data_IF_846628877747
#
_entry.id   IF_846628877747
#
_cell.length_a   1.000
_cell.length_b   1.000
_cell.length_c   1.000
_cell.angle_alpha   90.00
_cell.angle_beta   90.00
_cell.angle_gamma   90.00
#
_symmetry.space_group_name_H-M   'P 1'
#
loop_
_entity.id
_entity.type
_entity.pdbx_description
1 polymer ?
#
# COMPACT_ATOMS: atom_id res chain seq x y z
N UNK A 1 5.65 -5.12 23.15
CA UNK A 1 4.74 -5.81 21.97
C UNK A 1 4.70 -5.07 20.07
N UNK A 2 5.26 -5.74 19.93
CA UNK A 2 5.56 -5.43 18.60
C UNK A 2 4.43 -4.71 17.47
N UNK A 3 4.04 -3.91 17.28
CA UNK A 3 2.89 -3.15 16.70
C UNK A 3 2.84 -3.91 15.42
N UNK A 4 1.43 -4.67 14.66
CA UNK A 4 1.60 -4.93 13.41
C UNK A 4 1.89 -3.87 12.78
N UNK A 5 1.79 -2.75 12.37
CA UNK A 5 1.72 -2.10 11.49
C UNK A 5 1.58 -0.52 12.47
N UNK A 6 2.11 0.82 12.00
CA UNK A 6 1.71 2.35 12.14
C UNK A 6 1.40 2.69 10.95
N UNK A 7 0.22 4.06 11.64
CA UNK A 7 -0.32 4.61 10.36
C UNK A 7 0.05 6.08 11.06
N UNK A 8 0.52 6.90 10.21
CA UNK A 8 1.16 8.40 10.59
C UNK A 8 0.48 9.16 9.26
N UNK A 9 -0.13 10.42 9.20
CA UNK A 9 -0.14 11.51 8.29
C UNK A 9 1.29 12.06 7.85
N UNK A 10 2.19 12.11 7.53
CA UNK A 10 2.96 12.95 6.71
C UNK A 10 3.41 14.00 5.94
N UNK A 11 2.21 15.28 6.96
CA UNK A 11 1.90 16.60 6.00
C UNK A 11 1.23 16.65 4.69
N UNK A 12 1.36 15.61 3.65
CA UNK A 12 0.94 15.61 2.10
C UNK A 12 0.81 14.18 1.80
N UNK A 13 0.70 12.94 2.54
CA UNK A 13 0.74 11.74 2.33
C UNK A 13 0.17 11.07 3.82
N UNK A 14 -0.10 10.20 4.13
CA UNK A 14 -0.86 8.66 4.70
C UNK A 14 0.43 7.91 4.52
N UNK A 15 1.13 7.57 6.07
CA UNK A 15 2.17 6.83 5.82
C UNK A 15 1.86 5.56 7.01
N UNK A 16 2.09 4.49 5.90
CA UNK A 16 2.07 3.52 6.65
C UNK A 16 3.46 2.55 6.64
N UNK A 17 3.65 1.99 7.87
CA UNK A 17 4.88 1.27 8.70
C UNK A 17 4.02 0.19 8.72
N UNK A 18 4.73 -1.37 8.00
CA UNK A 18 4.55 -2.61 8.47
C UNK A 18 5.71 -3.54 9.33
N UNK A 19 5.20 -3.85 10.36
CA UNK A 19 5.91 -4.14 11.78
C UNK A 19 6.41 -5.92 10.92
N UNK A 20 7.89 -6.32 11.50
CA UNK A 20 8.16 -8.05 11.17
C UNK A 20 7.12 -9.03 11.93
N UNK A 21 5.77 -8.19 12.43
CA UNK A 21 4.76 -9.27 13.09
C UNK A 21 3.62 -9.62 12.20
N UNK A 22 3.77 -7.96 11.10
CA UNK A 22 2.66 -8.36 9.89
C UNK A 22 2.59 -9.41 9.07
N UNK A 23 1.22 -10.21 9.56
CA UNK A 23 0.13 -11.53 8.57
C UNK A 23 -0.45 -10.49 7.96
N UNK A 24 -0.44 -10.72 6.40
CA UNK A 24 -1.32 -11.09 5.44
C UNK A 24 -3.13 -11.34 6.10
N UNK A 25 -2.95 -11.40 6.71
CA UNK A 25 -4.68 -11.97 7.35
C UNK A 25 -5.51 -11.22 6.67
N UNK A 26 -6.81 -11.87 6.02
CA UNK A 26 -7.44 -11.56 5.59
C UNK A 26 -8.88 -10.69 6.41
N UNK A 27 -8.78 -10.65 7.08
CA UNK A 27 -9.46 -9.61 8.84
C UNK A 27 -8.92 -8.63 8.66
N UNK A 28 -6.93 -8.80 8.81
CA UNK A 28 -7.15 -7.37 9.18
C UNK A 28 -6.79 -6.76 8.16
N UNK A 29 -6.39 -7.46 6.83
CA UNK A 29 -6.14 -6.42 5.35
C UNK A 29 -7.78 -5.78 5.67
N UNK A 30 -8.61 -5.95 5.79
CA UNK A 30 -9.89 -5.21 5.69
C UNK A 30 -9.68 -4.27 6.67
N UNK A 31 -9.62 -4.64 8.06
CA UNK A 31 -9.60 -3.54 9.34
C UNK A 31 -8.43 -2.30 8.38
N UNK A 32 -7.17 -2.96 8.41
CA UNK A 32 -6.42 -2.29 7.92
C UNK A 32 -6.81 -0.93 6.54
N UNK A 33 -7.37 -1.18 5.66
CA UNK A 33 -7.63 -0.65 4.44
C UNK A 33 -9.19 0.29 5.11
N UNK A 34 -9.92 -0.23 5.67
CA UNK A 34 -11.06 0.88 6.44
C UNK A 34 -10.42 1.87 7.44
N UNK A 35 -9.42 1.78 8.01
CA UNK A 35 -8.89 2.08 8.71
C UNK A 35 -8.00 3.43 7.82
N UNK A 36 -7.40 2.98 6.80
CA UNK A 36 -6.72 3.93 5.87
C UNK A 36 -7.65 4.71 5.41
N UNK A 37 -8.88 4.28 4.57
CA UNK A 37 -9.22 5.00 4.15
C UNK A 37 -10.28 6.31 5.30
N UNK A 38 -10.79 5.91 6.85
CA UNK A 38 -10.86 6.82 7.16
C UNK A 38 -9.99 7.96 7.61
N UNK A 39 -8.45 7.35 7.63
CA UNK A 39 -7.63 8.30 7.74
C UNK A 39 -7.34 9.15 6.25
N UNK A 40 -7.61 8.65 5.17
CA UNK A 40 -7.65 9.38 4.09
C UNK A 40 -8.43 10.54 3.99
N UNK A 41 -10.03 10.03 4.29
CA UNK A 41 -10.93 10.97 4.35
C UNK A 41 -10.62 12.59 5.43
N UNK A 42 -10.56 11.73 6.91
CA UNK A 42 -9.91 12.63 7.35
C UNK A 42 -8.85 14.16 7.13
N UNK A 43 -8.18 13.60 6.39
CA UNK A 43 -7.17 14.35 5.93
C UNK A 43 -7.08 15.23 4.37
N UNK A 44 -7.99 15.09 4.00
CA UNK A 44 -8.39 15.30 2.33
C UNK A 44 -7.30 14.66 1.65
N UNK A 45 -6.77 13.26 1.90
CA UNK A 45 -5.52 12.84 0.94
C UNK A 45 -5.75 11.21 0.41
N UNK A 46 -5.60 10.88 -0.67
CA UNK A 46 -5.57 9.66 -1.52
C UNK A 46 -4.27 9.27 -1.62
N UNK A 47 -3.10 9.65 -1.04
CA UNK A 47 -1.55 9.28 -1.32
C UNK A 47 -0.99 8.37 0.11
N UNK A 48 -0.64 7.19 -0.56
CA UNK A 48 -0.26 6.47 0.85
C UNK A 48 0.87 6.19 0.10
N UNK A 49 2.10 6.25 1.52
CA UNK A 49 3.55 5.53 1.33
C UNK A 49 3.30 4.42 2.15
N UNK A 50 3.67 2.85 2.06
CA UNK A 50 3.60 1.81 2.79
C UNK A 50 4.79 1.08 2.71
N UNK A 51 5.53 0.94 3.62
CA UNK A 51 6.95 0.97 4.24
C UNK A 51 6.63 -0.69 4.58
N UNK A 52 8.11 -1.53 4.35
CA UNK A 52 7.98 -2.30 5.34
C UNK A 52 8.74 -3.40 4.86
N UNK A 53 9.11 -4.45 5.34
CA UNK A 53 9.36 -6.01 5.16
C UNK A 53 8.04 -6.53 4.28
N UNK A 54 8.96 -7.03 2.74
CA UNK A 54 8.35 -7.65 1.78
C UNK A 54 7.41 -8.83 2.61
N UNK A 55 6.18 -8.77 1.92
CA UNK A 55 5.37 -10.04 2.75
C UNK A 55 5.69 -10.77 2.08
N UNK A 56 5.55 -12.30 2.95
CA UNK A 56 6.26 -13.64 2.35
C UNK A 56 5.84 -13.92 1.13
N UNK A 57 6.39 -14.49 0.36
CA UNK A 57 6.35 -14.88 -1.27
C UNK A 57 5.02 -16.37 -1.35
N UNK A 58 4.95 -16.72 -0.81
CA UNK A 58 3.77 -17.68 -1.11
C UNK A 58 2.23 -17.33 -0.92
N UNK A 59 1.95 -16.20 -1.71
CA UNK A 59 0.48 -15.45 -2.05
C UNK A 59 0.11 -16.49 -3.45
N UNK A 60 -0.69 -17.37 -3.16
CA UNK A 60 -1.24 -17.52 -4.29
C UNK A 60 -1.76 -16.44 -5.21
N UNK A 61 -2.32 -16.80 -6.23
CA UNK A 61 -2.78 -15.69 -7.29
C UNK A 61 -4.09 -15.11 -6.91
N UNK A 62 -5.18 -15.91 -6.37
CA UNK A 62 -6.52 -15.51 -5.91
C UNK A 62 -6.20 -14.42 -4.98
N UNK A 63 -5.26 -14.80 -4.09
CA UNK A 63 -4.76 -13.93 -2.51
C UNK A 63 -4.75 -12.29 -3.06
N UNK A 64 -3.98 -12.29 -4.08
CA UNK A 64 -3.01 -11.01 -4.63
C UNK A 64 -4.36 -10.22 -5.65
N UNK A 65 -5.04 -11.08 -6.61
CA UNK A 65 -6.19 -10.17 -6.80
C UNK A 65 -6.93 -9.85 -5.85
N UNK A 66 -7.39 -10.13 -4.86
CA UNK A 66 -8.24 -10.01 -3.27
C UNK A 66 -7.94 -9.01 -2.64
N UNK A 67 -6.17 -8.71 -2.67
CA UNK A 67 -5.67 -7.93 -1.86
C UNK A 67 -5.70 -6.81 -2.78
N UNK A 68 -5.69 -6.38 -3.79
CA UNK A 68 -5.62 -5.65 -5.10
C UNK A 68 -6.95 -4.77 -4.65
N UNK A 69 -8.03 -5.50 -5.41
CA UNK A 69 -9.28 -4.75 -4.71
C UNK A 69 -9.39 -4.24 -3.77
N UNK A 70 -9.18 -4.59 -2.80
CA UNK A 70 -9.07 -4.38 -1.44
C UNK A 70 -8.46 -2.53 -1.49
N UNK A 71 -7.82 -2.70 -2.09
CA UNK A 71 -7.11 -0.86 -2.56
C UNK A 71 -8.22 0.10 -2.69
N UNK A 72 -8.93 -0.60 -4.09
CA UNK A 72 -9.63 0.48 -4.46
C UNK A 72 -11.17 1.23 -3.34
N UNK A 73 -11.11 0.72 -2.09
CA UNK A 73 -11.91 1.34 -1.45
C UNK A 73 -11.35 2.79 -0.69
N UNK A 74 -10.64 3.31 -1.11
CA UNK A 74 -9.88 4.50 -1.26
C UNK A 74 -9.89 5.01 -2.57
N UNK A 75 -10.91 5.77 -2.63
CA UNK A 75 -11.37 6.48 -4.46
C UNK A 75 -9.88 7.66 -4.99
N UNK A 76 -9.31 7.03 -6.20
CA UNK A 76 -8.16 8.03 -6.62
C UNK A 76 -7.15 7.47 -5.65
N UNK A 77 -6.19 6.60 -5.36
CA UNK A 77 -5.76 6.22 -4.37
C UNK A 77 -4.30 6.04 -5.51
N UNK A 78 -3.40 6.81 -4.95
CA UNK A 78 -2.05 6.64 -5.11
C UNK A 78 -1.17 5.61 -4.14
N UNK A 79 -0.49 5.03 -4.39
CA UNK A 79 -0.08 3.81 -3.24
C UNK A 79 1.43 3.59 -3.67
N UNK A 80 2.01 4.16 -3.05
CA UNK A 80 3.92 3.90 -3.56
C UNK A 80 3.95 2.48 -2.35
N UNK A 81 4.55 1.37 -2.53
CA UNK A 81 5.27 0.49 -1.37
C UNK A 81 6.85 0.73 -1.76
N UNK A 82 7.44 0.78 -0.85
CA UNK A 82 8.59 1.02 -0.21
C UNK A 82 9.50 -0.99 0.55
N UNK A 83 9.92 -1.28 0.15
CA UNK A 83 9.99 -2.50 0.55
C UNK A 83 11.97 -3.05 0.43
N UNK A 84 12.19 -2.87 1.29
CA UNK A 84 13.94 -3.44 1.64
C UNK A 84 14.51 -4.92 0.70
N UNK A 85 14.96 -4.68 -0.24
CA UNK A 85 15.77 -5.85 -1.17
C UNK A 85 14.58 -5.99 -1.94
N UNK A 86 13.64 -5.37 -2.35
CA UNK A 86 12.39 -5.61 -3.20
C UNK A 86 13.07 -6.12 -4.76
N UNK A 87 12.35 -7.48 -4.95
CA UNK A 87 12.65 -7.98 -6.41
C UNK A 87 10.99 -8.05 -6.72
N UNK A 88 11.03 -7.33 -7.92
CA UNK A 88 9.39 -7.87 -9.06
C UNK A 88 9.55 -8.95 -8.97
N UNK A 89 7.95 -9.42 -8.74
CA UNK A 89 7.41 -11.27 -8.89
C UNK A 89 6.30 -10.91 -9.95
N UNK A 90 6.09 -12.05 -10.31
CA UNK A 90 5.03 -12.39 -11.21
C UNK A 90 3.39 -11.56 -10.21
N UNK A 91 3.56 -12.28 -8.69
CA UNK A 91 2.57 -12.03 -8.09
C UNK A 91 2.55 -10.36 -7.44
N UNK A 92 3.78 -9.48 -7.89
CA UNK A 92 3.77 -8.15 -7.60
C UNK A 92 3.25 -7.18 -8.81
N UNK A 93 3.68 -7.94 -9.92
CA UNK A 93 3.32 -7.35 -11.34
C UNK A 93 1.22 -7.54 -11.38
N UNK A 94 0.96 -8.88 -11.32
CA UNK A 94 -0.30 -9.22 -11.15
C UNK A 94 -0.82 -7.89 -10.45
N UNK A 95 -0.58 -7.74 -9.08
CA UNK A 95 -1.34 -6.68 -8.11
C UNK A 95 -1.42 -5.32 -8.56
N UNK A 96 -0.38 -5.20 -9.31
CA UNK A 96 -0.15 -3.80 -10.00
C UNK A 96 -1.36 -3.36 -11.08
N UNK A 97 -1.28 -4.57 -11.83
CA UNK A 97 -2.67 -4.66 -13.50
C UNK A 97 -3.82 -4.34 -12.59
N UNK A 98 -4.15 -5.49 -11.32
CA UNK A 98 -5.19 -5.81 -11.14
C UNK A 98 -5.44 -4.36 -10.26
N UNK A 99 -4.76 -3.60 -9.27
CA UNK A 99 -4.77 -2.40 -8.78
C UNK A 99 -5.24 -1.21 -9.97
N UNK A 100 -4.03 -1.08 -10.97
CA UNK A 100 -4.63 -0.21 -12.10
C UNK A 100 -6.23 -0.16 -12.86
N UNK A 101 -6.40 -1.68 -12.94
CA UNK A 101 -8.01 -1.19 -13.26
C UNK A 101 -8.91 -1.49 -12.81
N UNK A 102 -8.90 -0.98 -11.44
CA UNK A 102 -9.84 -0.78 -10.22
C UNK A 102 -9.29 1.05 -9.83
N UNK A 103 -8.85 1.35 -10.80
CA UNK A 103 -8.22 3.12 -10.81
C UNK A 103 -7.48 3.40 -9.63
N UNK A 104 -6.52 2.22 -9.14
CA UNK A 104 -5.74 2.66 -7.88
C UNK A 104 -4.20 2.54 -8.92
N UNK A 105 -3.59 3.90 -8.48
CA UNK A 105 -1.95 4.01 -8.96
C UNK A 105 -1.16 3.33 -8.22
N UNK A 106 -0.51 2.08 -8.29
CA UNK A 106 0.17 1.66 -7.74
C UNK A 106 1.85 1.64 -8.33
N UNK A 107 2.80 1.81 -7.58
CA UNK A 107 3.94 1.06 -7.78
C UNK A 107 4.61 1.31 -6.96
N UNK A 108 5.80 0.32 -7.11
CA UNK A 108 6.80 -0.44 -5.78
C UNK A 108 8.06 0.05 -6.06
N UNK A 109 8.78 0.28 -5.28
CA UNK A 109 10.66 0.77 -5.35
C UNK A 109 11.51 0.04 -4.52
N UNK A 110 12.52 0.32 -4.53
CA UNK A 110 13.30 -0.17 -3.76
C UNK A 110 14.19 0.69 -2.85
N UNK A 111 13.76 2.05 -3.23
CA UNK A 111 14.39 3.13 -2.33
C UNK A 111 12.77 4.07 -2.16
N UNK A 112 12.83 4.60 -0.95
CA UNK A 112 12.17 5.39 -0.20
C UNK A 112 12.02 6.97 -0.68
N UNK A 113 12.83 7.42 -0.85
CA UNK A 113 13.14 9.32 -1.85
C UNK A 113 12.57 8.62 -2.92
N UNK A 114 12.60 7.39 -3.96
CA UNK A 114 11.92 7.55 -5.06
C UNK A 114 10.61 7.39 -5.13
N UNK A 115 10.23 6.64 -4.42
CA UNK A 115 8.42 6.62 -4.02
C UNK A 115 7.98 7.98 -3.28
N UNK A 116 8.63 8.54 -2.11
CA UNK A 116 8.30 9.82 -2.38
C UNK A 116 7.58 10.60 -3.55
N UNK A 117 8.85 11.09 -4.09
CA UNK A 117 9.26 11.94 -5.17
C UNK A 117 7.97 11.11 -6.00
N UNK A 118 7.64 9.91 -6.53
CA UNK A 118 6.35 9.70 -7.29
C UNK A 118 5.27 9.86 -6.46
N UNK A 119 4.93 10.11 -5.97
CA UNK A 119 3.74 10.19 -4.57
C UNK A 119 3.11 11.53 -4.73
N UNK A 120 4.35 12.72 -4.75
CA UNK A 120 4.30 14.02 -5.21
C UNK A 120 4.03 14.42 -6.52
N UNK A 121 5.05 14.08 -7.38
CA UNK A 121 4.97 14.49 -8.57
C UNK A 121 3.57 13.99 -9.06
N UNK A 122 2.78 13.53 -8.96
CA UNK A 122 2.05 11.94 -10.20
C UNK A 122 0.41 12.63 -8.91
N UNK A 123 0.67 12.42 -7.76
CA UNK A 123 -0.97 12.55 -7.61
C UNK A 123 -1.35 14.11 -7.16
N UNK A 124 -2.38 14.78 -7.93
CA UNK A 124 -3.08 15.54 -7.48
C UNK A 124 -3.32 16.29 -6.02
N UNK A 125 -3.11 17.32 -5.75
CA UNK A 125 -3.36 17.81 -4.70
C UNK A 125 -5.12 17.57 -4.20
#
# INVERSE_FOLDING_TARGET
>A
MDEAFKIEHRGDHVHVQFGASYTADPEWQNELWDLLRKFCEGHDTARILAEGVVPAPDRSPSSVVEAAKKTAVIPNLWLAFHFDGFVPTESTELYTVVAAAYGVRVKIFSDREQALNWLRANSPK
#
